data_IF_036458436403
#
_entry.id   IF_036458436403
#
_cell.length_a   1.000
_cell.length_b   1.000
_cell.length_c   1.000
_cell.angle_alpha   90.00
_cell.angle_beta   90.00
_cell.angle_gamma   90.00
#
_symmetry.space_group_name_H-M   'P 1'
#
loop_
_entity.id
_entity.type
_entity.pdbx_description
1 polymer ?
#
# COMPACT_ATOMS: atom_id res chain seq x y z
N UNK A 1 14.61 -10.41 11.92
CA UNK A 1 13.67 -9.73 11.13
C UNK A 1 14.45 -9.73 9.61
N UNK A 2 13.57 -9.88 8.32
CA UNK A 2 14.62 -9.67 7.05
C UNK A 2 14.81 -8.45 6.83
N UNK A 3 13.81 -7.23 7.32
CA UNK A 3 13.74 -6.32 6.89
C UNK A 3 14.84 -5.18 7.42
N UNK A 4 15.40 -5.50 9.12
CA UNK A 4 16.23 -4.92 9.61
C UNK A 4 17.96 -5.57 8.92
N UNK A 5 18.11 -6.16 8.10
CA UNK A 5 19.48 -6.87 7.42
C UNK A 5 19.42 -7.15 6.27
N UNK A 6 18.38 -6.80 5.51
CA UNK A 6 18.27 -6.39 3.99
C UNK A 6 18.41 -4.91 3.49
N UNK A 7 18.94 -4.36 2.73
CA UNK A 7 18.74 -2.71 2.04
C UNK A 7 17.54 -3.13 1.88
N UNK A 8 16.66 -1.76 1.97
CA UNK A 8 15.21 -1.44 2.17
C UNK A 8 14.54 -1.54 0.72
N UNK A 9 15.15 -1.26 -0.47
CA UNK A 9 14.52 -1.89 -1.97
C UNK A 9 14.61 -3.57 -1.98
N UNK A 10 15.35 -4.27 -1.50
CA UNK A 10 15.03 -5.62 -1.25
C UNK A 10 13.85 -5.90 -0.30
N UNK A 11 13.69 -5.52 0.61
CA UNK A 11 12.72 -5.47 1.29
C UNK A 11 11.65 -5.08 0.87
N UNK A 12 11.37 -4.00 -0.03
CA UNK A 12 10.07 -3.55 -0.66
C UNK A 12 10.30 -4.20 -1.93
N UNK A 13 10.47 -4.85 -2.31
CA UNK A 13 10.57 -6.12 -3.72
C UNK A 13 9.69 -7.08 -3.13
N UNK A 14 10.81 -7.88 -2.16
CA UNK A 14 9.86 -9.01 -1.29
C UNK A 14 8.42 -8.90 -0.74
N UNK A 15 8.32 -7.12 -0.26
CA UNK A 15 6.57 -6.74 0.05
C UNK A 15 6.04 -6.62 -1.32
N UNK A 16 6.62 -6.43 -2.39
CA UNK A 16 5.51 -6.40 -3.60
C UNK A 16 4.71 -7.41 -4.23
N UNK A 17 5.01 -8.45 -3.91
CA UNK A 17 4.60 -10.13 -4.08
C UNK A 17 3.33 -9.96 -3.33
N UNK A 18 2.92 -9.54 -2.25
CA UNK A 18 1.95 -9.61 -1.23
C UNK A 18 0.79 -9.17 -2.09
N UNK A 19 0.01 -9.46 -1.10
CA UNK A 19 -1.98 -8.77 -1.70
C UNK A 19 -1.86 -7.76 -0.77
N UNK A 20 -2.47 -6.87 -1.18
CA UNK A 20 -3.49 -5.44 -0.10
C UNK A 20 -3.33 -5.94 1.11
N UNK A 21 -4.23 -7.22 1.55
CA UNK A 21 -4.76 -8.14 2.64
C UNK A 21 -3.21 -8.30 3.53
N UNK A 22 -2.38 -8.91 2.81
CA UNK A 22 -1.59 -9.21 3.54
C UNK A 22 -0.43 -8.19 3.75
N UNK A 23 -0.23 -6.72 2.53
CA UNK A 23 0.26 -6.04 3.20
C UNK A 23 -0.08 -5.30 4.33
N UNK A 24 -1.59 -4.98 4.60
CA UNK A 24 -2.29 -4.53 5.84
C UNK A 24 -1.94 -5.50 7.11
N UNK A 25 -1.82 -6.91 7.13
CA UNK A 25 -1.49 -7.69 7.97
C UNK A 25 0.18 -7.79 8.54
N UNK A 26 1.02 -7.25 7.44
CA UNK A 26 2.66 -6.70 7.80
C UNK A 26 2.67 -5.65 8.69
N UNK A 27 1.96 -4.57 8.27
CA UNK A 27 1.94 -3.67 8.98
C UNK A 27 1.88 -3.15 10.23
N UNK A 28 1.02 -4.29 10.71
CA UNK A 28 0.65 -4.18 12.05
C UNK A 28 1.76 -5.54 12.82
N UNK A 29 2.92 -5.78 12.13
CA UNK A 29 3.90 -6.49 13.01
C UNK A 29 4.50 -5.46 13.64
N UNK A 30 5.42 -5.05 13.48
CA UNK A 30 6.28 -3.72 13.73
C UNK A 30 5.87 -2.17 13.09
N UNK A 31 6.48 -1.05 14.09
CA UNK A 31 6.66 -0.03 13.42
C UNK A 31 7.20 0.47 12.20
N UNK A 32 8.65 -0.56 11.97
CA UNK A 32 9.18 -0.54 10.64
C UNK A 32 8.69 -1.28 9.98
N UNK A 33 7.82 -2.57 9.75
CA UNK A 33 7.34 -3.03 8.71
C UNK A 33 5.85 -2.02 8.75
N UNK A 34 5.18 -1.48 9.35
CA UNK A 34 4.23 0.01 9.10
C UNK A 34 4.66 0.69 7.94
N UNK A 35 6.11 1.28 8.15
CA UNK A 35 6.81 2.32 7.42
C UNK A 35 7.15 1.58 5.81
N UNK A 36 7.58 0.32 6.30
CA UNK A 36 7.60 -0.26 4.59
C UNK A 36 6.44 -0.80 3.80
N UNK A 37 5.22 -1.55 4.70
CA UNK A 37 3.97 -1.99 3.88
C UNK A 37 3.31 -0.77 3.13
N UNK A 38 3.31 0.62 4.32
CA UNK A 38 2.83 1.50 3.63
C UNK A 38 3.55 2.62 2.65
N UNK A 39 4.21 2.22 2.07
CA UNK A 39 5.06 2.77 0.75
C UNK A 39 4.44 2.81 -0.42
N UNK A 40 4.24 4.31 -0.57
CA UNK A 40 3.64 4.44 -2.04
C UNK A 40 3.93 3.56 -3.40
N UNK A 41 5.51 3.04 -3.35
CA UNK A 41 5.58 2.44 -4.74
C UNK A 41 4.88 0.99 -4.55
N UNK A 42 4.33 0.52 -3.63
CA UNK A 42 3.53 -0.81 -3.08
C UNK A 42 2.63 -0.62 -3.80
N UNK A 43 1.23 0.92 -3.68
CA UNK A 43 0.52 1.40 -3.34
C UNK A 43 -0.27 1.80 -5.15
N UNK A 44 0.80 2.74 -5.40
CA UNK A 44 0.62 3.16 -6.03
C UNK A 44 0.33 2.43 -7.58
N UNK A 45 1.12 2.02 -7.99
CA UNK A 45 0.85 0.77 -9.25
C UNK A 45 -0.44 -0.12 -8.97
N UNK A 46 -1.05 -0.27 -7.83
CA UNK A 46 -2.15 -0.67 -7.92
C UNK A 46 -3.56 -0.03 -7.91
N UNK A 47 -3.23 1.38 -7.80
CA UNK A 47 -4.01 2.43 -8.28
C UNK A 47 -3.84 3.37 -9.32
N UNK A 48 -2.80 3.12 -10.04
CA UNK A 48 -2.72 3.83 -11.63
C UNK A 48 -2.81 1.80 -12.62
N UNK A 49 -2.90 1.41 -12.17
CA UNK A 49 -3.60 -0.02 -12.85
C UNK A 49 -4.54 -0.20 -12.87
N UNK A 50 -5.13 0.04 -12.00
CA UNK A 50 -7.20 0.38 -11.77
C UNK A 50 -7.71 1.46 -12.55
N UNK A 51 -6.75 2.38 -12.72
CA UNK A 51 -7.19 3.57 -13.15
C UNK A 51 -7.33 4.93 -12.04
N UNK A 52 -6.83 4.33 -10.63
CA UNK A 52 -7.51 5.03 -9.64
C UNK A 52 -6.32 6.37 -9.14
N UNK A 53 -6.13 7.37 -9.85
CA UNK A 53 -5.39 8.49 -9.63
C UNK A 53 -5.75 9.07 -8.92
N UNK A 54 -4.70 9.74 -7.87
CA UNK A 54 -4.11 11.18 -6.88
C UNK A 54 -4.80 12.40 -7.64
N UNK A 55 -5.78 12.82 -7.26
CA UNK A 55 -6.62 14.62 -7.65
C UNK A 55 -5.29 15.28 -7.00
N UNK A 56 -3.69 14.73 -6.71
CA UNK A 56 -2.83 15.44 -6.40
C UNK A 56 -1.56 15.21 -6.64
N UNK A 57 -0.39 15.68 -6.61
CA UNK A 57 1.12 14.97 -6.39
C UNK A 57 1.29 14.98 -4.64
N UNK A 58 1.22 13.77 -4.18
CA UNK A 58 2.32 13.59 -2.89
C UNK A 58 3.40 14.34 -2.54
N UNK A 59 3.13 15.10 -1.60
CA UNK A 59 4.21 15.93 -1.11
C UNK A 59 5.14 15.00 -0.49
N UNK A 60 6.87 15.27 -0.79
CA UNK A 60 7.61 14.47 -0.40
C UNK A 60 7.68 14.41 1.01
N UNK A 61 7.59 12.81 0.98
CA UNK A 61 7.27 12.42 2.79
C UNK A 61 6.02 12.51 2.98
N UNK A 62 5.05 12.39 2.62
CA UNK A 62 3.84 11.94 2.26
C UNK A 62 3.72 10.64 2.03
N UNK A 63 3.71 9.69 3.67
CA UNK A 63 3.09 8.20 3.61
C UNK A 63 2.01 7.90 3.74
N UNK A 64 1.49 6.78 2.90
CA UNK A 64 0.29 6.83 2.79
C UNK A 64 -0.90 6.93 1.88
N UNK A 65 -0.68 8.21 1.18
CA UNK A 65 -1.59 8.52 0.61
C UNK A 65 -2.40 7.76 -0.57
N UNK A 66 -1.51 6.85 -0.99
CA UNK A 66 -1.90 5.58 -2.18
C UNK A 66 -2.42 4.78 -1.23
N UNK A 67 -2.25 4.29 -0.03
CA UNK A 67 -2.47 3.51 0.60
C UNK A 67 -3.99 3.57 1.04
N UNK A 68 -4.14 5.32 1.85
CA UNK A 68 -5.80 6.04 2.19
C UNK A 68 -6.46 5.65 0.96
N UNK A 69 -5.92 6.15 -0.20
CA UNK A 69 -6.49 6.38 -1.74
C UNK A 69 -7.37 4.90 -1.91
N UNK A 70 -5.94 4.00 -2.00
CA UNK A 70 -6.23 2.47 -2.75
C UNK A 70 -8.10 1.89 -1.40
N UNK A 71 -8.13 1.77 0.02
CA UNK A 71 -8.43 1.75 0.89
C UNK A 71 -10.07 2.66 0.33
N UNK A 72 -10.39 3.78 0.22
CA UNK A 72 -11.28 5.08 -0.11
C UNK A 72 -12.05 3.88 -1.35
N UNK A 73 -11.18 3.72 -2.69
CA UNK A 73 -11.95 2.99 -3.92
C UNK A 73 -12.30 2.05 -3.76
N UNK A 74 -11.38 1.22 -2.69
CA UNK A 74 -12.15 -0.42 -2.41
C UNK A 74 -13.61 -0.36 -2.20
N UNK A 75 -13.79 0.54 -0.71
CA UNK A 75 -14.60 0.49 -0.36
C UNK A 75 -16.39 1.17 -1.26
N UNK A 76 -15.63 2.44 -1.83
CA UNK A 76 -16.50 3.17 -2.60
C UNK A 76 -17.05 1.81 -3.41
N UNK A 77 -16.40 0.66 -4.34
CA UNK A 77 -16.48 -0.08 -4.86
C UNK A 77 -17.46 -1.57 -4.61
N UNK A 78 -17.12 -1.63 -3.12
CA UNK A 78 -17.66 -2.42 -2.42
C UNK A 78 -19.18 -2.13 -2.19
N UNK A 79 -19.69 -0.87 -1.59
CA UNK A 79 -20.74 -0.40 -1.48
C UNK A 79 -21.42 -0.34 -2.88
N UNK A 80 -21.01 -0.23 -4.19
CA UNK A 80 -21.47 -0.10 -5.78
C UNK A 80 -21.68 -1.72 -6.17
N UNK A 81 -21.43 -2.46 -5.98
CA UNK A 81 -21.81 -4.09 -6.27
C UNK A 81 -21.70 -4.75 -4.81
N UNK A 82 -22.42 -4.22 -3.77
CA UNK A 82 -22.91 -5.00 -2.47
C UNK A 82 -22.83 -6.61 -3.22
N UNK A 83 -22.13 -7.39 -2.60
CA UNK A 83 -22.19 -9.22 -2.59
C UNK A 83 -23.24 -9.25 -1.99
N UNK A 84 -24.23 -9.97 -3.07
CA UNK A 84 -25.61 -10.71 -2.58
C UNK A 84 -25.26 -12.14 -1.73
#
# INVERSE_FOLDING_TARGET
DFTSVLPRFLSLYVLSFLSPRDLCSAAQVSWHWRVLAEQDCLWAGRCISRGWFLPYTPVEKEYGAWKSHYVSCVSTLDWLTPRE
#
